data_IF_698958594200
#
_entry.id   IF_698958594200
#
_cell.length_a   1.000
_cell.length_b   1.000
_cell.length_c   1.000
_cell.angle_alpha   90.00
_cell.angle_beta   90.00
_cell.angle_gamma   90.00
#
_symmetry.space_group_name_H-M   'P 1'
#
loop_
_entity.id
_entity.type
_entity.pdbx_description
1 polymer ?
#
# COMPACT_ATOMS: atom_id res chain seq x y z
N UNK A 1 30.01 -5.31 9.21
CA UNK A 1 30.05 -4.71 8.15
C UNK A 1 28.80 -5.01 7.64
N UNK A 2 27.43 -4.82 7.02
CA UNK A 2 26.67 -5.43 6.43
C UNK A 2 27.24 -6.20 5.42
N UNK A 3 26.40 -7.15 4.92
CA UNK A 3 27.01 -7.70 3.73
C UNK A 3 26.07 -7.60 2.25
N UNK A 4 24.85 -6.42 2.66
CA UNK A 4 24.43 -6.22 1.53
C UNK A 4 24.66 -4.88 0.36
N UNK A 5 24.73 -5.04 -0.87
CA UNK A 5 25.36 -4.41 -2.02
C UNK A 5 25.10 -2.69 -2.08
N UNK A 6 23.83 -2.21 -1.20
CA UNK A 6 23.85 -0.89 -0.64
C UNK A 6 23.46 -0.69 0.36
N UNK A 7 23.87 -0.23 1.22
CA UNK A 7 23.40 -0.01 2.72
C UNK A 7 22.85 1.09 2.98
N UNK A 8 22.06 2.18 2.19
CA UNK A 8 22.46 3.48 2.72
C UNK A 8 20.19 3.38 2.79
N UNK A 9 19.58 2.37 2.90
CA UNK A 9 18.39 3.04 3.49
C UNK A 9 18.80 1.52 4.36
N UNK A 10 19.60 1.07 5.12
CA UNK A 10 19.69 0.69 6.74
C UNK A 10 20.36 1.85 7.67
N UNK A 11 21.13 2.26 7.12
CA UNK A 11 21.48 3.83 7.78
C UNK A 11 20.77 5.01 7.73
N UNK A 12 19.41 5.03 6.47
CA UNK A 12 19.06 6.02 6.93
C UNK A 12 18.01 5.86 7.95
N UNK A 13 17.74 4.51 7.91
CA UNK A 13 16.29 4.38 8.52
C UNK A 13 16.52 3.71 10.59
N UNK A 14 17.75 3.42 10.39
CA UNK A 14 18.44 2.54 11.32
C UNK A 14 17.98 0.97 11.53
N UNK A 15 17.46 0.65 10.34
CA UNK A 15 17.26 -1.02 10.06
C UNK A 15 18.18 -2.20 10.03
N UNK A 16 18.10 -3.22 10.40
CA UNK A 16 18.95 -3.98 10.02
C UNK A 16 19.25 -5.37 8.97
N UNK A 17 17.93 -5.31 8.56
CA UNK A 17 17.25 -5.74 7.50
C UNK A 17 16.65 -5.23 6.07
N UNK A 18 17.09 -5.22 4.71
CA UNK A 18 16.34 -3.82 4.15
C UNK A 18 14.87 -4.32 3.13
N UNK A 19 14.15 -5.05 4.27
CA UNK A 19 12.57 -5.22 4.19
C UNK A 19 11.95 -4.60 4.70
N UNK A 20 10.94 -3.73 4.05
CA UNK A 20 9.97 -2.94 4.53
C UNK A 20 8.74 -3.53 4.12
N UNK A 21 7.90 -4.18 5.55
CA UNK A 21 6.72 -4.39 5.40
C UNK A 21 5.54 -3.30 4.66
N UNK A 22 5.15 -3.56 3.73
CA UNK A 22 4.50 -2.83 3.29
C UNK A 22 2.62 -1.99 4.03
N UNK A 23 2.78 -0.82 4.47
CA UNK A 23 1.51 -0.23 4.45
C UNK A 23 -0.20 -1.06 4.12
N UNK A 24 -0.84 -1.63 4.69
CA UNK A 24 -1.78 -1.94 3.66
C UNK A 24 -3.03 -1.83 4.56
N UNK A 25 -3.84 -0.88 4.55
CA UNK A 25 -4.76 -0.48 4.94
C UNK A 25 -5.70 -1.29 4.74
N UNK A 26 -6.37 -1.68 5.98
CA UNK A 26 -7.72 -2.87 6.51
C UNK A 26 -6.73 -3.71 6.43
N UNK A 27 -5.81 -4.21 6.20
CA UNK A 27 -4.76 -5.75 6.62
C UNK A 27 -3.77 -5.46 7.69
N UNK A 28 -3.15 -4.45 7.65
CA UNK A 28 -1.72 -4.41 8.41
C UNK A 28 -2.63 -3.58 9.64
N UNK A 29 -2.35 -4.37 11.03
CA UNK A 29 -2.42 -3.57 12.49
C UNK A 29 -1.31 -3.47 13.46
N UNK A 30 -1.12 -3.35 14.97
CA UNK A 30 0.26 -3.15 15.40
C UNK A 30 0.87 -4.26 15.67
N UNK A 31 0.00 -5.56 15.96
CA UNK A 31 1.21 -6.31 15.99
C UNK A 31 2.15 -7.17 14.54
N UNK A 32 1.53 -6.90 13.46
CA UNK A 32 2.18 -7.22 12.12
C UNK A 32 3.45 -5.92 11.91
N UNK A 33 3.23 -5.05 12.29
CA UNK A 33 4.37 -3.64 12.34
C UNK A 33 5.35 -4.19 13.38
N UNK A 34 5.01 -4.43 14.97
CA UNK A 34 6.12 -4.77 15.77
C UNK A 34 6.96 -6.26 15.09
N UNK A 35 5.93 -7.07 14.70
CA UNK A 35 7.13 -7.74 14.14
C UNK A 35 7.96 -8.16 13.18
N UNK A 36 7.92 -7.05 12.32
CA UNK A 36 8.31 -7.16 11.16
C UNK A 36 10.09 -6.00 12.03
N UNK A 37 9.64 -5.24 12.53
CA UNK A 37 10.22 -4.02 13.54
C UNK A 37 11.54 -5.12 13.99
N UNK A 38 10.91 -6.16 15.12
CA UNK A 38 11.37 -6.67 16.03
C UNK A 38 12.23 -8.14 15.09
N UNK A 39 12.02 -8.40 13.58
CA UNK A 39 12.34 -9.26 12.87
C UNK A 39 13.77 -8.23 12.18
N UNK A 40 13.74 -6.87 12.16
CA UNK A 40 15.22 -5.90 12.20
C UNK A 40 14.95 -5.25 10.55
N UNK A 41 13.40 -6.18 10.00
CA UNK A 41 12.61 -4.96 8.87
C UNK A 41 12.50 -3.64 9.72
N UNK A 42 11.36 -3.12 8.71
CA UNK A 42 10.84 -1.77 8.81
C UNK A 42 9.28 -1.89 8.97
N UNK A 43 8.47 -2.29 9.72
CA UNK A 43 7.25 -2.15 9.85
C UNK A 43 6.75 -0.69 9.34
N UNK A 44 5.01 -0.89 8.94
CA UNK A 44 4.66 0.13 8.23
C UNK A 44 3.28 0.23 8.74
N UNK A 45 2.67 1.31 9.64
CA UNK A 45 1.35 1.62 10.01
C UNK A 45 0.18 2.33 9.05
N UNK A 46 -0.49 1.67 8.56
CA UNK A 46 -1.47 2.55 7.24
C UNK A 46 -2.22 3.50 8.32
N UNK A 47 -2.24 4.74 8.14
CA UNK A 47 -3.05 5.32 8.77
C UNK A 47 -4.44 5.79 7.96
N UNK A 48 -4.55 5.75 6.46
CA UNK A 48 -5.27 5.89 5.75
C UNK A 48 -7.07 6.04 6.41
N UNK A 49 -6.98 4.93 6.87
CA UNK A 49 -8.25 4.48 7.21
C UNK A 49 -9.07 4.51 8.76
N UNK A 50 -7.67 4.98 9.22
CA UNK A 50 -7.99 5.48 11.14
C UNK A 50 -8.55 6.58 11.33
N UNK A 51 -9.24 6.61 12.72
CA UNK A 51 -9.45 7.80 13.24
C UNK A 51 -7.99 8.54 13.80
N UNK A 52 -8.29 9.65 13.84
CA UNK A 52 -6.94 10.38 15.02
C UNK A 52 -6.71 9.62 16.49
N UNK A 53 -8.03 9.40 17.08
CA UNK A 53 -7.74 8.17 18.62
C UNK A 53 -7.49 6.86 17.69
N UNK A 54 -7.58 6.37 16.70
CA UNK A 54 -7.52 5.27 16.27
C UNK A 54 -6.19 5.01 16.07
N UNK A 55 -5.03 6.38 15.57
CA UNK A 55 -3.79 6.59 14.97
C UNK A 55 -3.47 6.11 16.49
N UNK A 56 -3.47 7.01 17.46
CA UNK A 56 -3.04 7.13 18.60
C UNK A 56 -2.47 6.05 19.57
N UNK A 57 -3.59 4.97 19.47
CA UNK A 57 -3.65 3.94 20.17
C UNK A 57 -2.82 2.95 19.33
N UNK A 58 -3.13 3.32 17.96
CA UNK A 58 -1.86 2.15 17.20
C UNK A 58 -0.26 2.40 17.55
N UNK A 59 -0.34 3.99 17.51
CA UNK A 59 1.12 4.06 17.33
C UNK A 59 1.58 3.78 19.14
N UNK A 60 0.59 4.28 20.14
CA UNK A 60 1.08 3.95 21.23
C UNK A 60 1.06 2.56 21.48
N UNK A 61 0.48 1.49 20.78
CA UNK A 61 0.72 0.20 21.07
C UNK A 61 1.95 -0.41 20.61
N UNK A 62 2.53 -0.01 19.24
CA UNK A 62 3.72 -0.02 18.60
C UNK A 62 5.09 0.20 19.53
N UNK A 63 4.74 1.30 19.96
CA UNK A 63 5.59 2.11 21.06
C UNK A 63 6.18 1.35 21.84
N UNK A 64 5.00 0.53 22.64
CA UNK A 64 4.93 -0.30 23.89
C UNK A 64 5.36 -2.36 23.24
N UNK A 65 5.76 -2.02 22.18
CA UNK A 65 5.60 -3.53 21.46
C UNK A 65 7.42 -3.60 21.20
N UNK A 66 7.77 -2.27 20.72
CA UNK A 66 8.97 -2.31 19.92
C UNK A 66 9.63 -0.48 20.40
N UNK A 67 11.20 -0.64 20.36
CA UNK A 67 12.03 0.12 19.98
C UNK A 67 12.83 0.59 18.93
N UNK A 68 12.56 -0.53 18.26
CA UNK A 68 12.88 -0.43 16.81
C UNK A 68 11.87 0.73 16.16
N UNK A 69 13.13 1.00 14.73
CA UNK A 69 12.52 2.21 14.05
C UNK A 69 11.22 1.60 13.44
N UNK A 70 9.75 2.55 12.98
CA UNK A 70 8.76 2.15 12.27
C UNK A 70 7.81 3.16 11.33
N UNK A 71 7.22 2.69 10.27
CA UNK A 71 6.61 3.76 9.23
C UNK A 71 5.58 4.27 9.56
N UNK A 72 5.25 5.13 9.33
CA UNK A 72 3.28 5.79 9.26
C UNK A 72 3.27 6.17 8.39
N UNK A 73 2.00 5.43 7.49
CA UNK A 73 1.86 5.66 5.70
C UNK A 73 0.47 6.73 5.91
N UNK A 74 0.52 7.74 5.25
CA UNK A 74 -0.74 8.59 4.88
C UNK A 74 -0.92 9.06 3.25
N UNK A 75 -2.37 8.72 3.02
CA UNK A 75 -2.54 9.58 1.68
C UNK A 75 -2.76 11.13 1.85
N UNK A 76 -2.05 11.50 0.58
CA UNK A 76 -2.19 12.30 -0.12
C UNK A 76 -2.94 13.43 -1.71
N UNK A 77 -3.95 12.81 -1.50
CA UNK A 77 -4.83 12.81 -2.72
C UNK A 77 -5.22 14.44 -2.30
N UNK A 78 -6.14 14.82 -3.31
CA UNK A 78 -6.92 15.86 -3.27
C UNK A 78 -8.43 15.43 -2.97
N UNK A 79 -9.18 15.83 -2.27
CA UNK A 79 -10.36 15.32 -2.15
C UNK A 79 -11.27 15.82 -3.38
N UNK A 80 -11.97 15.32 -3.66
CA UNK A 80 -12.65 15.58 -5.28
C UNK A 80 -13.88 16.20 -4.41
N UNK A 81 -14.94 16.91 -5.26
CA UNK A 81 -15.60 17.32 -5.21
C UNK A 81 -16.84 16.58 -5.34
N UNK A 82 -17.77 17.10 -4.52
CA UNK A 82 -19.09 16.22 -4.57
C UNK A 82 -19.45 15.93 -5.75
N UNK A 83 -20.13 15.01 -6.15
CA UNK A 83 -20.84 14.79 -7.65
C UNK A 83 -22.27 13.90 -7.36
N UNK A 84 -23.27 14.50 -6.99
CA UNK A 84 -24.63 13.43 -6.49
C UNK A 84 -25.14 12.66 -7.69
N UNK A 85 -25.40 13.31 -8.80
CA UNK A 85 -25.22 12.96 -9.86
C UNK A 85 -24.72 11.53 -10.31
N UNK A 86 -23.48 11.97 -10.21
CA UNK A 86 -22.13 10.27 -10.33
C UNK A 86 -22.81 9.10 -9.83
N UNK A 87 -22.79 9.61 -8.44
CA UNK A 87 -22.86 8.92 -7.07
C UNK A 87 -24.28 8.44 -7.06
N UNK A 88 -26.02 9.19 -7.60
CA UNK A 88 -26.81 8.06 -8.14
C UNK A 88 -26.64 7.41 -9.24
N UNK A 89 -26.00 7.63 -10.29
CA UNK A 89 -25.70 6.82 -11.37
C UNK A 89 -24.91 5.71 -11.27
N UNK A 90 -24.14 6.02 -9.90
CA UNK A 90 -23.10 4.43 -9.78
C UNK A 90 -24.38 3.75 -8.98
N UNK A 91 -24.99 4.19 -7.86
CA UNK A 91 -25.89 3.44 -7.56
C UNK A 91 -26.97 2.48 -8.40
N UNK A 92 -27.56 3.45 -8.88
CA UNK A 92 -28.18 2.55 -10.22
C UNK A 92 -27.66 1.65 -10.60
N UNK A 93 -26.21 1.96 -11.66
CA UNK A 93 -25.74 0.72 -11.91
C UNK A 93 -25.45 -1.08 -11.17
N UNK A 94 -25.61 -0.48 -10.12
CA UNK A 94 -25.81 -1.24 -9.05
C UNK A 94 -27.13 -2.12 -8.81
N UNK A 95 -27.92 -1.32 -8.48
CA UNK A 95 -29.21 -2.19 -8.50
C UNK A 95 -29.47 -3.15 -8.60
N UNK A 96 -29.55 -4.33 -10.04
CA UNK A 96 -29.55 -5.52 -9.97
C UNK A 96 -28.94 -6.32 -8.98
N UNK A 97 -27.81 -6.10 -8.18
CA UNK A 97 -27.00 -6.66 -7.28
C UNK A 97 -28.02 -6.85 -6.14
N UNK A 98 -28.18 -5.18 -6.05
CA UNK A 98 -28.91 -5.00 -4.77
C UNK A 98 -30.21 -5.74 -4.66
N UNK A 99 -31.33 -6.06 -5.78
CA UNK A 99 -32.30 -6.61 -5.59
C UNK A 99 -31.79 -8.01 -5.90
N UNK A 100 -30.87 -8.89 -6.43
CA UNK A 100 -30.56 -9.96 -5.92
C UNK A 100 -30.25 -10.60 -4.51
N UNK A 101 -29.72 -9.90 -3.73
CA UNK A 101 -28.75 -9.74 -2.62
C UNK A 101 -29.97 -9.59 -1.78
N UNK A 102 -31.10 -8.89 -1.66
CA UNK A 102 -32.10 -8.44 -1.26
C UNK A 102 -31.75 -7.61 -0.34
N UNK A 103 -30.57 -6.66 -0.77
CA UNK A 103 -30.02 -5.44 -0.01
C UNK A 103 -31.46 -4.25 0.11
N UNK A 104 -31.36 -3.25 1.16
CA UNK A 104 -32.56 -2.24 0.52
C UNK A 104 -31.97 -1.24 -0.20
N UNK A 105 -32.45 -1.01 -1.55
CA UNK A 105 -31.62 -0.06 -2.91
C UNK A 105 -32.55 1.19 -2.19
N UNK A 106 -33.35 1.63 -1.43
CA UNK A 106 -33.81 2.63 -1.10
C UNK A 106 -33.34 3.69 -0.34
N UNK A 107 -32.49 2.37 0.76
CA UNK A 107 -31.49 3.22 2.02
C UNK A 107 -30.46 3.84 1.76
N UNK A 108 -30.16 5.11 2.55
CA UNK A 108 -28.92 6.50 2.18
C UNK A 108 -27.47 5.52 2.14
N UNK A 109 -27.13 5.61 1.17
CA UNK A 109 -25.28 5.32 0.90
C UNK A 109 -24.84 5.65 1.88
N UNK A 110 -24.35 4.50 2.56
CA UNK A 110 -22.99 4.80 3.51
C UNK A 110 -21.81 5.49 2.98
N UNK A 111 -20.88 6.34 3.91
CA UNK A 111 -19.91 7.11 3.36
C UNK A 111 -18.67 6.47 3.12
N UNK A 112 -18.14 6.05 2.21
CA UNK A 112 -16.96 5.63 1.89
C UNK A 112 -15.77 6.82 1.81
N UNK A 113 -14.93 7.07 3.36
CA UNK A 113 -13.96 7.94 3.72
C UNK A 113 -12.68 7.28 3.55
N UNK A 114 -11.79 8.22 3.33
CA UNK A 114 -10.05 7.89 3.30
C UNK A 114 -9.63 9.18 3.58
N UNK A 115 -9.39 9.54 4.92
CA UNK A 115 -8.73 10.63 4.88
C UNK A 115 -7.64 10.78 4.39
N UNK A 116 -7.39 12.31 3.33
CA UNK A 116 -5.92 12.70 3.41
C UNK A 116 -5.22 13.08 4.54
N UNK A 117 -3.91 13.35 4.70
CA UNK A 117 -2.91 14.09 5.48
C UNK A 117 -3.56 15.55 5.86
N UNK A 118 -3.96 15.77 6.79
CA UNK A 118 -4.27 16.51 7.70
C UNK A 118 -3.22 17.72 8.86
N UNK A 119 -3.89 18.49 9.75
CA UNK A 119 -3.21 18.88 10.41
C UNK A 119 -3.06 18.41 11.43
N UNK A 120 -3.99 18.13 12.20
CA UNK A 120 -4.50 16.80 13.25
C UNK A 120 -3.72 15.37 13.44
N UNK A 121 -3.44 14.84 11.73
CA UNK A 121 -2.87 13.74 11.95
C UNK A 121 -0.96 14.11 11.87
N UNK A 122 -1.09 15.12 11.26
CA UNK A 122 0.35 16.30 12.13
C UNK A 122 0.74 16.29 12.97
N UNK A 123 -0.35 16.76 13.60
CA UNK A 123 -0.20 17.27 14.99
C UNK A 123 0.10 15.47 15.91
N UNK A 124 -0.30 14.32 15.55
CA UNK A 124 -0.30 13.14 16.52
C UNK A 124 1.22 12.63 15.85
N UNK A 125 2.02 13.01 14.67
CA UNK A 125 3.20 12.64 14.23
C UNK A 125 4.55 13.96 15.00
N UNK A 126 3.99 14.84 15.25
CA UNK A 126 4.42 15.46 16.48
C UNK A 126 4.89 14.86 17.70
N UNK A 127 3.91 14.25 18.30
CA UNK A 127 3.50 13.74 19.31
C UNK A 127 4.55 12.05 19.41
N UNK A 128 4.15 11.81 18.58
CA UNK A 128 4.87 9.69 18.57
C UNK A 128 6.64 10.23 17.97
N UNK A 129 6.33 11.29 17.26
CA UNK A 129 7.93 11.16 16.16
C UNK A 129 8.26 9.72 15.68
N UNK A 130 7.56 8.87 14.38
CA UNK A 130 8.10 7.56 13.71
C UNK A 130 9.19 8.26 13.02
N UNK A 131 10.62 7.20 13.04
CA UNK A 131 11.43 7.20 12.52
C UNK A 131 11.32 7.78 10.88
N UNK A 132 10.58 6.90 10.09
CA UNK A 132 9.65 7.27 9.17
C UNK A 132 8.66 7.71 9.01
N UNK A 133 8.33 8.52 7.65
CA UNK A 133 6.96 8.98 7.23
C UNK A 133 6.91 8.45 5.95
N UNK A 134 5.94 8.07 5.45
CA UNK A 134 5.56 7.61 4.38
C UNK A 134 3.87 8.25 3.26
N UNK A 135 4.24 8.78 2.43
CA UNK A 135 3.30 9.07 1.37
C UNK A 135 3.32 8.23 0.26
N UNK A 136 1.48 8.07 0.42
CA UNK A 136 0.82 7.91 -0.91
C UNK A 136 0.52 8.80 -1.69
N UNK A 137 0.12 8.58 -3.64
CA UNK A 137 0.02 9.51 -4.16
C UNK A 137 0.32 10.99 -3.94
N UNK A 138 1.69 11.01 -3.95
CA UNK A 138 2.53 12.28 -3.82
C UNK A 138 2.64 12.77 -2.52
N UNK A 139 3.29 14.10 -2.27
CA UNK A 139 3.28 14.63 -1.00
C UNK A 139 1.93 15.55 -0.24
N UNK A 140 1.91 15.38 0.86
CA UNK A 140 1.37 16.69 1.67
C UNK A 140 1.65 18.11 1.01
N UNK A 141 0.62 19.23 1.69
CA UNK A 141 1.24 20.45 1.47
C UNK A 141 2.07 20.90 1.96
N UNK A 142 3.22 21.64 1.65
CA UNK A 142 4.33 21.95 1.76
C UNK A 142 4.71 22.83 3.49
N UNK A 143 3.94 22.94 3.71
CA UNK A 143 3.76 23.70 5.01
C UNK A 143 3.55 22.49 6.35
N UNK A 144 3.06 21.50 5.38
CA UNK A 144 2.53 20.33 6.38
C UNK A 144 3.46 19.01 6.26
N UNK A 145 4.60 18.77 5.09
CA UNK A 145 5.76 18.29 5.34
C UNK A 145 6.58 18.73 5.86
N UNK A 146 6.78 19.80 5.63
CA UNK A 146 8.11 20.65 6.92
C UNK A 146 7.63 20.35 8.48
N UNK A 147 6.36 20.60 8.78
CA UNK A 147 6.46 19.83 10.01
C UNK A 147 6.86 18.39 10.48
N UNK A 148 6.32 17.91 9.35
CA UNK A 148 6.65 16.51 9.61
C UNK A 148 8.16 16.13 9.98
N UNK A 149 8.84 17.02 8.79
CA UNK A 149 10.31 17.05 9.21
C UNK A 149 10.93 17.58 9.99
N UNK A 150 10.28 18.36 10.54
CA UNK A 150 10.69 18.93 11.93
C UNK A 150 10.78 17.88 12.60
N UNK A 151 9.77 17.00 12.90
CA UNK A 151 9.96 15.82 14.30
C UNK A 151 10.94 14.71 13.56
N UNK A 152 12.14 14.79 12.94
CA UNK A 152 13.37 14.00 12.49
C UNK A 152 12.84 12.71 11.92
N UNK A 153 11.60 12.82 11.25
CA UNK A 153 11.43 11.67 9.88
C UNK A 153 11.80 11.22 9.03
N UNK A 154 12.26 10.45 8.46
CA UNK A 154 12.78 10.71 7.11
C UNK A 154 11.05 10.15 6.10
N UNK A 155 11.05 10.87 5.03
CA UNK A 155 10.29 11.07 4.20
C UNK A 155 10.23 10.13 3.01
N UNK A 156 9.01 9.27 3.12
CA UNK A 156 9.18 8.71 1.49
C UNK A 156 8.25 8.56 0.89
N UNK A 157 7.92 8.50 -0.31
CA UNK A 157 6.93 8.41 -0.99
C UNK A 157 6.98 7.45 -2.17
N UNK A 158 5.70 6.96 -2.89
CA UNK A 158 5.33 6.27 -3.93
C UNK A 158 5.53 6.85 -5.18
N UNK A 159 6.48 6.07 -6.54
CA UNK A 159 6.53 6.87 -7.79
C UNK A 159 6.32 5.61 -8.80
N UNK A 160 5.47 5.74 -9.87
CA UNK A 160 4.87 5.01 -10.45
C UNK A 160 5.57 5.07 -11.60
N UNK A 161 6.05 6.31 -11.87
CA UNK A 161 7.16 6.66 -13.40
C UNK A 161 8.28 7.11 -12.78
N UNK A 162 9.28 7.44 -13.63
CA UNK A 162 10.77 8.23 -13.68
C UNK A 162 10.54 9.64 -13.65
N UNK A 163 9.32 10.01 -13.68
CA UNK A 163 9.53 11.97 -13.81
C UNK A 163 8.42 11.91 -11.95
N UNK A 164 6.86 10.93 -11.86
CA UNK A 164 7.17 11.20 -10.01
C UNK A 164 8.27 11.21 -9.50
N UNK A 165 9.54 10.24 -9.66
CA UNK A 165 10.42 9.57 -8.68
C UNK A 165 11.42 10.99 -9.09
N UNK A 166 11.80 11.47 -10.11
CA UNK A 166 12.32 12.81 -9.64
C UNK A 166 11.84 13.68 -9.40
N UNK A 167 10.44 14.21 -9.45
CA UNK A 167 9.43 14.87 -8.83
C UNK A 167 9.78 14.85 -6.86
N UNK A 168 9.31 13.52 -6.59
CA UNK A 168 9.85 13.51 -5.28
C UNK A 168 10.92 13.41 -4.41
N UNK A 169 12.12 13.86 -5.36
CA UNK A 169 13.44 13.68 -4.99
C UNK A 169 13.51 15.40 -4.82
N UNK A 170 13.57 16.01 -5.83
CA UNK A 170 13.13 17.80 -6.26
C UNK A 170 12.55 18.14 -4.60
N UNK A 171 11.13 17.40 -4.34
CA UNK A 171 10.31 17.71 -3.42
C UNK A 171 10.57 17.34 -1.97
N UNK A 172 12.02 16.98 -1.53
CA UNK A 172 12.60 16.63 -0.35
C UNK A 172 12.20 15.17 0.19
N UNK A 173 11.65 13.99 -0.88
CA UNK A 173 11.99 12.44 -0.28
C UNK A 173 13.29 12.40 -0.06
N UNK A 174 13.44 11.89 1.28
CA UNK A 174 14.78 11.19 1.67
C UNK A 174 14.78 9.69 0.84
N UNK A 175 14.09 8.87 0.71
CA UNK A 175 14.20 8.06 -0.35
C UNK A 175 12.59 7.62 -1.12
N UNK A 176 12.95 6.78 -2.25
CA UNK A 176 11.89 6.87 -3.36
C UNK A 176 11.36 5.09 -3.34
N UNK A 177 9.93 5.31 -3.28
CA UNK A 177 9.13 3.67 -3.35
C UNK A 177 9.03 3.42 -4.86
N UNK A 178 9.40 3.21 -5.85
CA UNK A 178 9.67 2.82 -7.41
C UNK A 178 8.87 1.54 -7.22
N UNK A 179 7.07 1.87 -7.14
CA UNK A 179 6.28 1.01 -7.17
C UNK A 179 5.61 0.29 -9.05
N UNK A 180 6.09 -0.35 -9.44
CA UNK A 180 6.11 -1.58 -10.47
C UNK A 180 4.84 -1.95 -10.67
N UNK A 181 4.02 -1.60 -11.71
CA UNK A 181 2.47 -2.09 -12.30
C UNK A 181 2.03 -3.62 -11.31
N UNK A 182 3.14 -4.18 -10.91
CA UNK A 182 2.64 -5.73 -10.58
C UNK A 182 2.03 -5.37 -8.95
N UNK A 183 2.07 -4.25 -8.43
CA UNK A 183 2.06 -4.39 -6.89
C UNK A 183 0.43 -4.20 -6.94
N UNK A 184 0.35 -4.99 -5.21
CA UNK A 184 -1.36 -4.95 -5.02
C UNK A 184 -1.98 -3.69 -4.59
N UNK A 185 -2.76 -2.92 -4.39
CA UNK A 185 -3.81 -2.61 -3.66
C UNK A 185 -3.24 -1.06 -4.65
N UNK A 186 -3.53 0.39 -4.32
CA UNK A 186 -3.90 1.57 -4.43
C UNK A 186 -2.33 1.64 -5.88
N UNK A 187 -2.54 2.10 -6.97
CA UNK A 187 -1.41 3.00 -7.61
C UNK A 187 -1.06 4.15 -7.49
N UNK A 188 0.26 3.84 -6.87
CA UNK A 188 0.80 5.64 -6.53
C UNK A 188 0.80 6.65 -7.08
N UNK A 189 0.34 6.70 -8.87
CA UNK A 189 0.46 7.41 -9.52
C UNK A 189 -0.32 8.98 -9.08
N UNK A 190 0.76 9.72 -9.26
CA UNK A 190 -0.26 11.51 -9.06
C UNK A 190 0.00 12.58 -9.63
N UNK A 191 0.80 12.45 -11.21
CA UNK A 191 1.71 13.58 -11.72
C UNK A 191 0.06 13.56 -13.25
N UNK A 192 0.31 12.34 -13.44
CA UNK A 192 -0.83 11.63 -14.23
C UNK A 192 -1.92 11.09 -14.21
N UNK A 193 -2.70 10.50 -14.79
CA UNK A 193 -3.79 10.03 -14.60
C UNK A 193 -4.11 8.73 -15.78
N UNK A 194 -3.11 8.84 -16.66
CA UNK A 194 -3.61 7.61 -17.53
C UNK A 194 -2.66 6.32 -17.21
N UNK A 195 -3.18 5.26 -17.26
CA UNK A 195 -2.86 4.30 -16.41
C UNK A 195 -1.96 3.43 -17.78
N UNK A 196 -1.83 3.89 -18.73
CA UNK A 196 -0.86 3.12 -20.20
C UNK A 196 0.50 3.65 -19.98
N UNK A 197 1.03 5.01 -18.65
CA UNK A 197 2.31 5.13 -18.64
C UNK A 197 2.75 4.54 -17.51
N UNK A 198 1.75 3.41 -16.53
CA UNK A 198 2.36 2.75 -15.18
C UNK A 198 3.49 1.65 -16.34
N UNK A 199 4.81 1.77 -14.99
CA UNK A 199 5.93 0.59 -16.24
C UNK A 199 6.22 -0.40 -14.99
N UNK A 200 6.27 -1.59 -15.04
CA UNK A 200 6.49 -2.87 -14.62
C UNK A 200 7.77 -2.55 -13.48
N UNK A 201 8.23 -3.71 -12.67
CA UNK A 201 8.84 -3.65 -11.26
C UNK A 201 10.63 -3.32 -12.03
N UNK A 202 10.30 -4.59 -13.01
CA UNK A 202 12.05 -5.08 -13.42
C UNK A 202 12.38 -4.05 -14.33
N UNK A 203 11.36 -2.89 -15.08
CA UNK A 203 12.12 -1.98 -16.13
C UNK A 203 12.32 -0.59 -15.03
N UNK A 204 11.09 -0.50 -14.35
CA UNK A 204 10.95 1.08 -13.35
C UNK A 204 12.37 0.90 -12.59
N UNK A 205 12.61 0.05 -11.93
CA UNK A 205 13.40 -0.13 -10.41
C UNK A 205 14.91 0.27 -10.93
N UNK A 206 15.09 0.35 -12.24
CA UNK A 206 16.61 0.44 -12.85
C UNK A 206 16.39 1.47 -13.32
N UNK A 207 15.66 2.10 -14.46
CA UNK A 207 15.66 3.50 -14.10
C UNK A 207 15.28 4.91 -13.22
N UNK A 208 14.33 4.33 -12.32
CA UNK A 208 14.05 5.19 -11.24
C UNK A 208 16.13 5.62 -10.53
N UNK A 209 16.32 4.20 -10.07
CA UNK A 209 17.83 4.01 -9.63
C UNK A 209 19.03 4.97 -10.18
N UNK A 210 19.06 5.06 -11.77
CA UNK A 210 19.61 5.97 -12.32
C UNK A 210 19.61 7.30 -12.23
N UNK A 211 17.96 7.98 -12.11
CA UNK A 211 17.66 8.92 -12.57
C UNK A 211 17.54 9.56 -11.10
N UNK A 212 17.51 9.56 -10.45
CA UNK A 212 17.68 10.10 -8.84
C UNK A 212 18.86 9.99 -7.75
N UNK A 213 19.41 10.58 -7.13
CA UNK A 213 20.40 10.29 -6.10
C UNK A 213 19.76 9.52 -4.56
N UNK A 214 18.72 9.88 -4.49
CA UNK A 214 18.55 9.11 -3.32
C UNK A 214 18.04 7.56 -3.36
N UNK A 215 18.20 7.51 -1.92
CA UNK A 215 18.17 5.71 -1.96
C UNK A 215 16.79 5.10 -2.72
N UNK A 216 17.11 4.18 -3.76
CA UNK A 216 15.91 3.48 -4.15
C UNK A 216 14.97 2.00 -3.42
N UNK A 217 13.86 1.76 -3.31
CA UNK A 217 13.46 1.04 -2.80
C UNK A 217 11.94 0.18 -3.89
N UNK A 218 12.72 -1.37 -3.78
CA UNK A 218 11.50 -1.79 -5.02
C UNK A 218 9.91 -2.31 -4.10
N UNK A 219 9.15 -2.08 -5.33
CA UNK A 219 7.74 -2.41 -4.72
C UNK A 219 7.24 -3.10 -5.95
N UNK A 220 6.42 -4.15 -5.73
CA UNK A 220 5.21 -4.75 -6.45
C UNK A 220 6.45 -6.37 -7.21
N UNK A 221 5.72 -7.12 -7.12
CA UNK A 221 5.71 -8.68 -7.82
C UNK A 221 7.08 -9.07 -6.90
N UNK A 222 7.24 -8.24 -5.56
CA UNK A 222 8.38 -9.89 -4.61
C UNK A 222 7.56 -10.01 -3.43
N UNK A 223 7.68 -11.22 -3.37
CA UNK A 223 6.97 -12.42 -2.67
C UNK A 223 7.80 -13.32 -1.73
N UNK A 224 9.27 -13.55 -2.36
CA UNK A 224 10.25 -13.94 -1.81
C UNK A 224 11.67 -13.61 -1.92
N UNK A 225 13.01 -14.19 -1.27
CA UNK A 225 13.92 -14.38 -1.57
C UNK A 225 14.83 -14.10 -3.45
N UNK A 226 14.32 -14.81 -3.99
CA UNK A 226 14.45 -14.30 -5.54
C UNK A 226 13.83 -13.06 -5.72
N UNK A 227 13.05 -12.32 -5.16
CA UNK A 227 12.37 -10.99 -6.21
C UNK A 227 13.06 -10.15 -5.44
N UNK A 228 13.58 -9.96 -4.50
CA UNK A 228 14.75 -9.33 -3.23
C UNK A 228 15.83 -9.30 -3.70
N UNK A 229 16.58 -10.67 -4.31
CA UNK A 229 17.44 -10.77 -4.76
C UNK A 229 17.70 -9.85 -6.27
N UNK A 230 16.65 -10.26 -6.97
CA UNK A 230 16.62 -9.33 -8.12
C UNK A 230 16.69 -7.94 -7.95
N UNK A 231 15.84 -7.69 -6.72
CA UNK A 231 15.63 -5.92 -6.56
C UNK A 231 17.32 -5.45 -6.41
N UNK A 232 17.67 -5.80 -5.84
CA UNK A 232 18.94 -5.23 -5.80
C UNK A 232 20.09 -5.48 -6.59
N UNK A 233 19.99 -6.61 -7.60
CA UNK A 233 20.39 -6.50 -9.05
C UNK A 233 19.97 -5.61 -9.82
N UNK A 234 18.95 -5.04 -9.50
CA UNK A 234 18.52 -3.85 -9.99
C UNK A 234 18.93 -2.57 -9.64
N UNK A 235 19.87 -2.45 -8.84
CA UNK A 235 20.01 -1.09 -8.06
C UNK A 235 19.33 -0.25 -6.94
N UNK A 236 18.22 -1.48 -6.43
CA UNK A 236 17.39 -0.76 -5.29
C UNK A 236 18.44 -1.17 -4.25
N UNK A 237 18.21 0.10 -3.10
CA UNK A 237 18.68 -0.27 -1.64
C UNK A 237 17.85 -1.20 -0.50
N UNK A 238 16.13 -1.42 -1.34
CA UNK A 238 15.63 -2.31 -0.23
C UNK A 238 14.51 -2.47 -0.78
N UNK A 239 13.48 -3.24 -0.69
CA UNK A 239 12.15 -4.16 -1.10
C UNK A 239 11.10 -3.55 -0.05
N UNK A 240 10.10 -2.81 -0.41
CA UNK A 240 9.01 -2.61 0.06
C UNK A 240 7.66 -4.24 -0.38
N UNK A 241 7.42 -5.25 0.75
CA UNK A 241 6.28 -6.27 0.26
C UNK A 241 5.53 -5.75 1.18
N UNK A 242 4.29 -6.03 0.37
CA UNK A 242 3.03 -6.56 1.11
C UNK A 242 2.02 -7.65 0.96
N UNK A 243 1.58 -7.92 -0.47
CA UNK A 243 0.77 -9.51 -0.87
C UNK A 243 1.61 -10.66 0.10
N UNK A 244 2.99 -10.81 0.42
CA UNK A 244 3.37 -11.63 0.82
C UNK A 244 3.04 -11.51 2.34
N UNK A 245 2.97 -10.51 3.15
CA UNK A 245 2.75 -10.36 4.25
C UNK A 245 1.11 -10.73 4.44
N UNK A 246 -0.02 -10.45 3.62
CA UNK A 246 -1.16 -11.01 3.54
C UNK A 246 -1.40 -12.88 4.00
N UNK A 247 -0.73 -13.24 3.86
CA UNK A 247 -0.45 -14.78 4.04
C UNK A 247 -0.03 -15.08 5.69
N UNK A 248 0.37 -14.26 6.33
CA UNK A 248 0.80 -13.72 8.03
C UNK A 248 -0.74 -14.09 8.87
N UNK A 249 -0.13 -15.12 9.83
CA UNK A 249 -1.29 -14.89 10.85
C UNK A 249 -1.67 -13.46 11.51
N UNK A 250 -0.86 -12.48 11.55
CA UNK A 250 -0.97 -11.20 11.99
C UNK A 250 -1.85 -10.52 10.98
N UNK A 251 -2.12 -10.54 9.64
CA UNK A 251 -2.83 -10.15 8.74
C UNK A 251 -4.48 -10.39 9.28
N UNK A 252 -4.99 -8.78 9.10
CA UNK A 252 -6.39 -8.67 9.05
C UNK A 252 -6.79 -8.87 8.16
N UNK A 253 -7.10 -10.00 7.44
CA UNK A 253 -7.65 -10.35 6.23
C UNK A 253 -9.08 -10.95 6.32
N UNK A 254 -9.75 -10.65 5.74
CA UNK A 254 -11.71 -11.58 5.35
C UNK A 254 -11.35 -12.84 5.09
N UNK A 255 -12.26 -13.54 5.61
CA UNK A 255 -12.58 -15.33 4.90
C UNK A 255 -12.06 -14.94 3.74
N UNK A 256 -13.00 -14.62 3.46
CA UNK A 256 -13.26 -14.88 1.70
C UNK A 256 -11.79 -13.78 0.80
N UNK A 257 -11.08 -13.18 1.19
CA UNK A 257 -9.62 -12.66 0.55
C UNK A 257 -8.51 -13.79 1.46
N UNK A 258 -8.37 -14.33 2.65
CA UNK A 258 -7.83 -15.40 2.71
C UNK A 258 -7.96 -16.61 1.93
N UNK A 259 -9.14 -17.27 1.38
CA UNK A 259 -9.37 -18.03 0.49
C UNK A 259 -8.65 -17.81 -1.03
N UNK A 260 -9.34 -16.62 -1.29
CA UNK A 260 -8.82 -16.13 -2.88
C UNK A 260 -7.10 -16.15 -3.17
N UNK A 261 -6.60 -15.64 -2.04
CA UNK A 261 -5.34 -15.63 -1.90
C UNK A 261 -4.94 -16.94 -2.13
N UNK A 262 -5.08 -18.39 -1.92
CA UNK A 262 -4.99 -19.35 -1.93
C UNK A 262 -5.55 -20.11 -3.03
N UNK A 263 -6.67 -20.00 -3.80
CA UNK A 263 -7.22 -20.65 -4.28
C UNK A 263 -7.38 -19.90 -5.99
N UNK A 264 -7.22 -18.45 -5.97
CA UNK A 264 -7.15 -18.06 -7.32
C UNK A 264 -6.06 -17.90 -7.79
N UNK A 265 -5.78 -17.63 -9.45
CA UNK A 265 -4.52 -18.30 -10.34
C UNK A 265 -3.97 -16.64 -10.63
N UNK A 266 -2.62 -17.55 -10.85
CA UNK A 266 -1.49 -16.00 -10.82
C UNK A 266 -2.16 -14.92 -11.99
N UNK A 267 -2.83 -15.39 -13.06
CA UNK A 267 -3.62 -14.49 -14.23
C UNK A 267 -4.69 -13.68 -13.90
N UNK A 268 -5.14 -14.08 -12.37
CA UNK A 268 -6.52 -13.58 -11.89
C UNK A 268 -6.87 -12.29 -11.28
N UNK A 269 -5.33 -11.26 -11.24
CA UNK A 269 -5.41 -9.91 -10.68
C UNK A 269 -5.87 -8.75 -11.78
N UNK A 270 -6.34 -7.80 -11.65
CA UNK A 270 -6.67 -6.77 -11.93
C UNK A 270 -6.31 -5.26 -11.42
N UNK A 271 -6.00 -3.94 -12.28
CA UNK A 271 -6.10 -2.86 -12.21
C UNK A 271 -7.56 -2.27 -12.03
N UNK A 272 -8.62 -2.24 -10.81
CA UNK A 272 -9.55 -1.83 -11.31
C UNK A 272 -9.87 -0.64 -10.34
N UNK A 273 -10.96 0.30 -10.44
CA UNK A 273 -11.06 1.75 -10.03
C UNK A 273 -12.51 1.83 -9.29
N UNK A 274 -13.57 0.41 -9.11
CA UNK A 274 -14.44 0.11 -8.42
C UNK A 274 -14.98 0.38 -7.36
N UNK A 275 -14.01 -0.21 -6.25
CA UNK A 275 -14.15 0.09 -5.05
C UNK A 275 -14.24 0.75 -4.41
N UNK A 276 -13.05 1.84 -5.00
CA UNK A 276 -12.57 3.19 -4.24
C UNK A 276 -13.02 4.45 -5.43
N UNK A 277 -12.74 4.60 -6.77
CA UNK A 277 -12.89 5.20 -7.58
C UNK A 277 -11.59 5.65 -7.87
N UNK A 278 -10.02 4.78 -7.47
CA UNK A 278 -8.78 5.02 -7.51
C UNK A 278 -8.64 3.50 -8.38
N UNK A 279 -7.85 3.85 -9.54
CA UNK A 279 -6.88 2.52 -10.44
C UNK A 279 -6.14 1.53 -8.74
N UNK A 280 -6.37 0.29 -8.71
CA UNK A 280 -6.10 -0.23 -7.44
C UNK A 280 -6.03 -2.20 -8.00
N UNK A 281 -4.91 -2.91 -7.59
CA UNK A 281 -5.00 -4.02 -8.18
C UNK A 281 -5.58 -5.19 -7.27
N UNK A 282 -6.15 -5.79 -7.50
CA UNK A 282 -6.92 -6.61 -6.60
C UNK A 282 -7.33 -8.34 -7.50
N UNK A 283 -7.44 -9.42 -6.69
CA UNK A 283 -7.82 -10.52 -7.29
C UNK A 283 -9.46 -10.07 -8.03
N UNK A 284 -9.25 -10.75 -9.39
CA UNK A 284 -10.91 -10.66 -10.03
C UNK A 284 -11.81 -11.20 -8.86
N UNK A 285 -13.17 -10.66 -8.70
CA UNK A 285 -14.20 -11.24 -7.98
C UNK A 285 -15.52 -10.74 -8.83
N UNK A 286 -16.43 -11.17 -8.70
CA UNK A 286 -18.12 -11.32 -9.66
C UNK A 286 -17.87 -9.35 -10.33
N UNK A 287 -17.73 -8.58 -9.89
CA UNK A 287 -17.98 -6.91 -9.68
C UNK A 287 -17.33 -6.68 -10.83
N UNK A 288 -16.16 -7.14 -10.96
CA UNK A 288 -15.06 -6.56 -11.63
C UNK A 288 -15.35 -7.35 -13.09
N UNK A 289 -15.46 -8.83 -12.81
CA UNK A 289 -15.81 -9.41 -14.24
C UNK A 289 -16.91 -8.60 -15.10
N UNK A 290 -18.06 -8.63 -13.99
CA UNK A 290 -19.30 -7.87 -14.86
C UNK A 290 -19.41 -6.22 -15.03
N UNK A 291 -18.98 -5.78 -14.18
CA UNK A 291 -18.60 -4.30 -14.61
C UNK A 291 -17.03 -3.87 -15.44
N UNK A 292 -15.97 -4.89 -15.67
CA UNK A 292 -15.11 -4.79 -16.03
C UNK A 292 -14.19 -4.32 -15.06
N UNK A 293 -12.84 -4.07 -15.28
CA UNK A 293 -11.97 -3.98 -13.94
C UNK A 293 -12.23 -2.52 -13.99
N UNK A 294 -11.88 -1.60 -14.87
CA UNK A 294 -12.26 -0.31 -14.86
C UNK A 294 -13.55 0.32 -15.53
N UNK A 295 -14.20 1.24 -15.13
CA UNK A 295 -15.42 2.00 -15.31
C UNK A 295 -15.70 3.61 -14.85
N UNK A 296 -15.60 4.65 -15.95
CA UNK A 296 -15.87 5.72 -15.92
C UNK A 296 -16.75 6.47 -15.05
N UNK A 297 -18.00 5.00 -15.18
CA UNK A 297 -19.15 5.05 -13.71
C UNK A 297 -18.60 5.28 -12.49
N UNK A 298 -17.53 4.92 -12.30
CA UNK A 298 -16.94 4.67 -10.83
C UNK A 298 -17.23 6.29 -10.05
N UNK A 299 -17.36 6.60 -9.17
CA UNK A 299 -17.80 8.02 -8.62
C UNK A 299 -15.56 8.25 -8.34
N UNK A 300 -15.51 9.39 -8.14
CA UNK A 300 -13.73 9.67 -7.82
C UNK A 300 -13.46 9.18 -6.17
N UNK A 301 -12.21 9.04 -6.38
CA UNK A 301 -11.64 8.42 -5.06
C UNK A 301 -11.86 9.70 -4.11
N UNK A 302 -12.45 9.28 -2.67
CA UNK A 302 -12.43 7.94 -1.91
C UNK A 302 -14.12 7.43 -2.26
N UNK A 303 -14.80 7.94 -3.42
CA UNK A 303 -16.69 7.93 -3.05
C UNK A 303 -16.75 6.79 -3.45
N UNK A 304 -16.57 5.55 -3.99
CA UNK A 304 -17.15 4.83 -5.11
C UNK A 304 -17.69 3.67 -4.01
N UNK A 305 -16.97 3.69 -2.92
CA UNK A 305 -16.54 2.13 -2.10
C UNK A 305 -18.05 2.26 -1.35
N UNK A 306 -18.82 3.31 -1.16
CA UNK A 306 -20.10 3.59 -0.32
C UNK A 306 -21.28 2.61 -0.89
N UNK A 307 -21.56 2.57 -2.43
CA UNK A 307 -22.70 2.11 -2.81
C UNK A 307 -22.51 0.37 -3.00
N UNK A 308 -20.65 -0.30 -2.58
CA UNK A 308 -20.45 -1.58 -2.50
C UNK A 308 -20.81 -1.94 -0.72
N UNK A 309 -20.58 -0.89 -0.15
CA UNK A 309 -20.71 -1.68 1.52
C UNK A 309 -21.90 -2.62 1.80
N UNK A 310 -23.08 -2.49 1.72
CA UNK A 310 -24.57 -3.25 1.87
C UNK A 310 -24.07 -4.40 1.11
N UNK A 311 -23.65 -4.43 -0.43
CA UNK A 311 -23.62 -5.63 -0.99
C UNK A 311 -22.63 -6.37 -0.78
N UNK A 312 -20.94 -5.73 0.11
CA UNK A 312 -20.40 -6.66 0.81
C UNK A 312 -20.93 -7.27 2.04
N UNK A 313 -21.48 -6.80 2.22
CA UNK A 313 -22.14 -7.43 3.69
C UNK A 313 -22.92 -8.70 3.92
N UNK A 314 -23.46 -8.85 2.63
CA UNK A 314 -24.28 -9.78 1.83
C UNK A 314 -23.51 -10.82 0.91
N UNK A 315 -22.75 -10.48 0.17
CA UNK A 315 -21.73 -11.29 -1.13
C UNK A 315 -20.46 -10.89 -0.76
N UNK A 316 -19.91 -11.39 0.66
CA UNK A 316 -18.34 -10.57 0.89
C UNK A 316 -17.13 -10.53 -0.14
N UNK A 317 -17.15 -12.06 -0.52
CA UNK A 317 -16.36 -12.48 -1.68
C UNK A 317 -16.41 -11.82 -2.93
N UNK A 318 -17.58 -11.63 -3.59
CA UNK A 318 -18.06 -10.97 -4.73
C UNK A 318 -18.03 -9.28 -5.01
N UNK A 319 -17.93 -9.07 -3.88
CA UNK A 319 -17.93 -7.53 -3.22
C UNK A 319 -16.60 -6.60 -2.50
N UNK A 320 -16.30 -7.27 -2.21
CA UNK A 320 -15.40 -6.58 -1.67
C UNK A 320 -13.62 -6.58 -2.39
N UNK A 321 -12.50 -5.43 -1.95
CA UNK A 321 -11.84 -5.23 -2.50
C UNK A 321 -10.51 -6.50 -1.97
N UNK A 322 -10.12 -7.42 -3.11
CA UNK A 322 -9.14 -8.57 -2.54
C UNK A 322 -8.17 -7.85 -3.28
N UNK A 323 -7.21 -7.11 -2.61
CA UNK A 323 -6.05 -6.73 -2.64
C UNK A 323 -4.94 -7.49 -2.93
N UNK A 324 -4.41 -8.11 -4.44
CA UNK A 324 -2.96 -9.05 -3.77
C UNK A 324 -2.33 -7.96 -5.51
N UNK A 325 -1.05 -8.33 -5.16
CA UNK A 325 -0.13 -7.83 -6.21
C UNK A 325 -0.21 -9.51 -6.97
N UNK A 326 0.48 -9.53 -8.67
CA UNK A 326 0.93 -10.21 -9.21
C UNK A 326 1.58 -11.80 -8.51
N UNK A 327 2.52 -11.50 -8.01
CA UNK A 327 3.21 -12.55 -7.34
C UNK A 327 2.34 -13.41 -6.10
N UNK A 328 1.24 -13.34 -6.15
CA UNK A 328 0.96 -13.52 -4.65
C UNK A 328 0.83 -15.09 -4.21
N UNK A 329 0.51 -15.98 -5.48
CA UNK A 329 0.66 -17.13 -5.36
C UNK A 329 2.17 -17.89 -4.77
N UNK A 330 2.99 -16.80 -4.80
CA UNK A 330 4.56 -17.35 -4.09
C UNK A 330 4.11 -17.15 -2.99
N UNK A 331 2.99 -16.43 -1.93
CA UNK A 331 2.84 -16.71 -0.75
C UNK A 331 3.13 -17.85 0.27
N UNK A 332 3.67 -17.38 1.09
CA UNK A 332 3.59 -18.68 2.26
C UNK A 332 3.10 -18.32 3.67
N UNK A 333 2.67 -19.52 4.34
CA UNK A 333 2.20 -19.19 5.85
C UNK A 333 3.27 -19.63 6.54
N UNK A 334 3.58 -18.10 6.84
CA UNK A 334 4.89 -18.12 7.91
C UNK A 334 4.26 -16.89 9.10
N UNK A 335 4.39 -16.84 10.01
CA UNK A 335 4.88 -15.70 10.82
C UNK A 335 5.00 -14.66 10.00
N UNK A 336 4.92 -13.37 10.85
CA UNK A 336 5.66 -11.78 10.29
C UNK A 336 6.84 -11.91 10.31
N UNK A 337 7.41 -12.20 11.79
CA UNK A 337 8.94 -11.87 11.60
C UNK A 337 9.71 -13.23 10.66
N UNK A 338 8.72 -14.18 10.97
CA UNK A 338 10.14 -15.58 10.08
C UNK A 338 9.89 -15.41 8.46
N UNK A 339 8.79 -14.61 7.90
CA UNK A 339 9.20 -14.28 6.43
C UNK A 339 9.75 -12.89 6.35
N UNK A 340 9.98 -12.06 7.29
CA UNK A 340 11.24 -11.09 6.95
C UNK A 340 12.29 -11.48 7.42
N UNK A 341 12.66 -12.20 8.13
CA UNK A 341 14.27 -13.28 8.23
C UNK A 341 14.42 -14.27 6.73
N UNK A 342 13.78 -14.79 6.77
CA UNK A 342 13.56 -15.66 5.11
C UNK A 342 13.40 -14.80 3.82
N UNK A 343 13.09 -13.19 3.74
CA UNK A 343 12.95 -13.05 2.35
C UNK A 343 14.79 -12.49 2.61
N UNK A 344 14.95 -11.78 3.72
CA UNK A 344 16.16 -11.17 3.91
C UNK A 344 17.59 -12.22 3.80
N UNK A 345 17.63 -13.17 4.67
CA UNK A 345 18.49 -14.23 4.75
C UNK A 345 18.49 -14.85 3.50
N UNK A 346 17.45 -15.47 2.66
CA UNK A 346 17.78 -16.21 0.99
C UNK A 346 17.60 -15.18 0.25
N UNK A 347 17.80 -14.17 0.27
CA UNK A 347 18.09 -13.11 -1.23
C UNK A 347 19.94 -12.99 -1.06
N UNK A 348 20.51 -12.70 0.73
CA UNK A 348 21.73 -12.13 1.16
C UNK A 348 22.66 -13.56 0.07
N UNK A 349 22.24 -14.87 0.73
CA UNK A 349 22.48 -15.91 0.31
C UNK A 349 22.75 -16.29 -1.20
N UNK A 350 21.83 -15.21 -2.23
CA UNK A 350 22.01 -15.50 -3.55
C UNK A 350 22.67 -14.56 -3.65
N UNK A 351 22.73 -13.49 -3.47
CA UNK A 351 23.95 -12.60 -3.98
C UNK A 351 25.37 -12.38 -3.95
N UNK A 352 25.55 -13.74 -2.68
CA UNK A 352 27.02 -13.94 -1.97
C UNK A 352 27.00 -15.10 -2.82
N UNK A 353 26.34 -15.57 -3.96
CA UNK A 353 26.85 -17.03 -4.86
C UNK A 353 27.40 -16.33 -5.88
#
# INVERSE_FOLDING_TARGET
MSQWPDTRILDLFGIELPIIQGPMAGATNSSMVIAACNAGGLGSMPAAMLTIEQLREELKTIRQGTNKPFNVNFFCHQPPAADEQKARDWKNLLEPYYRELGVDFDAPTPVSNRAPFDTAACEVLEEFRPEVVSFHFGLPEKTLLDRVKATGAKIISSATTVDEAIWLEQNGCDAIIAMGYEAGGHRGMFLSDDLSSQVGTFALVPQVVDAVSVPVIAAGAIADARGVAAAFLLGASAVQVGTAYLFTPEAKVSASHHKALRTAKESETAVTNLFTGRPARGILNRVMRELGPMSDKAPAFPLAGGALMPLRAKGEAEFSNLWAGQAFTLGKDLGTAELTRQLAEGALAKLTR
#
